data_IF_291065212490
#
_entry.id   IF_291065212490
#
_cell.length_a   1.000
_cell.length_b   1.000
_cell.length_c   1.000
_cell.angle_alpha   90.00
_cell.angle_beta   90.00
_cell.angle_gamma   90.00
#
_symmetry.space_group_name_H-M   'P 1'
#
loop_
_entity.id
_entity.type
_entity.pdbx_description
1 polymer ?
#
# COMPACT_ATOMS: atom_id res chain seq x y z
N UNK A 1 -24.08 27.05 17.90
CA UNK A 1 -22.47 26.33 17.42
C UNK A 1 -22.95 24.77 17.07
N UNK A 2 -23.73 24.86 15.74
CA UNK A 2 -24.40 23.94 15.14
C UNK A 2 -23.40 23.60 14.31
N UNK A 3 -22.53 22.76 14.61
CA UNK A 3 -22.01 21.81 13.72
C UNK A 3 -21.94 20.48 13.83
N UNK A 4 -22.12 19.12 12.99
CA UNK A 4 -21.54 17.80 13.53
C UNK A 4 -20.49 17.26 13.52
N UNK A 5 -20.32 16.38 13.88
CA UNK A 5 -19.14 15.63 13.78
C UNK A 5 -19.14 14.26 14.14
N UNK A 6 -18.31 13.36 12.44
CA UNK A 6 -18.41 11.69 12.54
C UNK A 6 -17.74 10.97 13.32
N UNK A 7 -17.67 10.33 13.85
CA UNK A 7 -16.21 9.49 14.59
C UNK A 7 -16.70 8.06 14.50
N UNK A 8 -15.63 7.41 13.19
CA UNK A 8 -15.94 6.23 12.64
C UNK A 8 -15.25 5.36 13.21
N UNK A 9 -15.62 3.88 13.99
CA UNK A 9 -14.51 3.27 14.31
C UNK A 9 -14.63 1.95 12.89
N UNK A 10 -13.53 1.84 12.13
CA UNK A 10 -13.61 1.39 11.00
C UNK A 10 -13.27 -0.11 11.04
N UNK A 11 -12.91 -0.72 12.65
CA UNK A 11 -13.07 -2.09 12.63
C UNK A 11 -14.25 -2.76 12.70
N UNK A 12 -15.08 -2.15 13.22
CA UNK A 12 -16.80 -2.11 13.28
C UNK A 12 -17.19 -1.90 11.48
N UNK A 13 -17.20 -0.58 11.38
CA UNK A 13 -17.70 -0.25 9.88
C UNK A 13 -17.72 -1.40 8.62
N UNK A 14 -15.72 -1.65 8.34
CA UNK A 14 -15.38 -2.52 7.46
C UNK A 14 -16.29 -4.20 8.12
N UNK A 15 -15.67 -4.62 9.10
CA UNK A 15 -16.15 -5.93 9.72
C UNK A 15 -17.32 -6.08 8.95
N UNK A 16 -18.36 -5.29 9.39
CA UNK A 16 -19.33 -5.44 9.32
C UNK A 16 -20.00 -5.46 7.78
N UNK A 17 -19.49 -4.30 7.06
CA UNK A 17 -19.84 -4.03 5.55
C UNK A 17 -19.07 -5.69 5.18
N UNK A 18 -17.98 -5.90 5.56
CA UNK A 18 -17.76 -7.54 4.86
C UNK A 18 -18.42 -8.45 5.24
N UNK A 19 -18.97 -8.92 6.74
CA UNK A 19 -20.01 -9.66 7.10
C UNK A 19 -20.92 -10.07 6.15
N UNK A 20 -21.74 -8.33 5.51
CA UNK A 20 -22.70 -7.94 4.83
C UNK A 20 -23.10 -8.74 3.85
N UNK A 21 -21.89 -8.36 2.95
CA UNK A 21 -21.74 -8.93 1.37
C UNK A 21 -21.10 -10.23 1.12
N UNK A 22 -20.19 -10.53 1.83
CA UNK A 22 -19.39 -11.44 1.71
C UNK A 22 -19.14 -12.63 2.90
N UNK A 23 -20.17 -12.78 4.03
CA UNK A 23 -20.28 -13.37 4.62
C UNK A 23 -19.65 -13.83 5.98
N UNK A 24 -18.02 -12.95 5.73
CA UNK A 24 -17.27 -13.23 6.53
C UNK A 24 -16.57 -11.94 6.97
N UNK A 25 -16.47 -11.64 8.57
CA UNK A 25 -16.04 -10.22 9.18
C UNK A 25 -14.86 -10.16 8.56
N UNK A 26 -13.89 -10.37 7.20
CA UNK A 26 -12.41 -10.27 6.99
C UNK A 26 -12.34 -8.91 5.79
N UNK A 27 -11.48 -8.23 6.30
CA UNK A 27 -11.61 -6.95 5.19
C UNK A 27 -10.85 -7.34 3.70
N UNK A 28 -10.00 -8.11 3.91
CA UNK A 28 -9.64 -8.95 2.45
C UNK A 28 -10.49 -9.52 1.98
N UNK A 29 -11.74 -9.32 1.71
CA UNK A 29 -12.70 -10.29 1.33
C UNK A 29 -13.94 -9.30 0.13
N UNK A 30 -13.74 -7.40 0.57
CA UNK A 30 -13.78 -6.72 0.42
C UNK A 30 -13.05 -5.82 -0.35
N UNK A 31 -13.77 -4.44 -1.53
CA UNK A 31 -13.15 -3.72 -1.89
C UNK A 31 -13.66 -2.48 -1.51
N UNK A 32 -13.23 -1.54 -1.23
CA UNK A 32 -13.73 -0.09 -0.66
C UNK A 32 -13.17 1.03 -1.06
N UNK A 33 -14.20 1.92 -1.83
CA UNK A 33 -14.08 2.99 -2.26
C UNK A 33 -14.39 4.37 -1.13
N UNK A 34 -13.23 4.36 -0.86
CA UNK A 34 -13.15 5.52 0.15
C UNK A 34 -13.39 7.14 -0.29
N UNK A 35 -13.48 7.58 -1.14
CA UNK A 35 -13.81 8.84 -1.80
C UNK A 35 -15.40 8.52 -1.44
N UNK A 36 -15.78 7.82 -2.03
CA UNK A 36 -17.31 7.60 -1.93
C UNK A 36 -17.69 7.21 -0.66
N UNK A 37 -17.11 6.74 -0.11
CA UNK A 37 -18.02 6.41 1.27
C UNK A 37 -17.35 8.00 2.18
N UNK A 38 -16.72 8.30 2.06
CA UNK A 38 -16.92 9.56 3.10
C UNK A 38 -17.34 11.14 2.52
N UNK A 39 -17.55 11.23 0.91
CA UNK A 39 -18.79 11.45 0.47
C UNK A 39 -20.34 11.07 1.52
N UNK A 40 -20.15 9.82 1.19
CA UNK A 40 -22.06 9.49 1.63
C UNK A 40 -22.09 9.31 2.70
N UNK A 41 -20.64 9.25 4.63
CA UNK A 41 -20.82 9.62 5.32
C UNK A 41 -21.59 10.91 5.67
N UNK A 42 -20.68 12.17 5.12
CA UNK A 42 -20.49 13.16 5.04
C UNK A 42 -21.91 13.74 4.58
N UNK A 43 -22.93 13.91 3.55
CA UNK A 43 -23.82 13.69 3.28
C UNK A 43 -25.05 13.06 4.06
N UNK A 44 -24.76 12.16 4.22
CA UNK A 44 -25.96 11.58 5.49
C UNK A 44 -25.81 12.13 6.58
N UNK A 45 -24.63 12.53 7.40
CA UNK A 45 -24.33 13.15 8.57
C UNK A 45 -24.74 14.46 8.53
N UNK A 46 -24.86 15.29 7.60
CA UNK A 46 -25.61 16.21 7.22
C UNK A 46 -27.09 16.47 7.18
N UNK A 47 -27.26 15.27 6.46
CA UNK A 47 -28.98 14.83 6.56
C UNK A 47 -29.75 14.77 7.50
N UNK A 48 -28.97 13.56 8.29
CA UNK A 48 -29.52 13.50 9.41
C UNK A 48 -30.14 14.86 10.66
N UNK A 49 -28.53 15.15 11.06
CA UNK A 49 -28.13 15.82 12.05
C UNK A 49 -28.76 17.17 11.92
N UNK A 50 -29.25 17.74 10.21
CA UNK A 50 -29.40 19.11 10.24
C UNK A 50 -28.49 20.23 10.01
N UNK A 51 -27.15 19.57 10.61
CA UNK A 51 -26.25 20.49 10.59
C UNK A 51 -24.72 20.32 9.87
N UNK A 52 -24.38 21.59 9.51
CA UNK A 52 -22.92 21.11 8.68
C UNK A 52 -21.53 20.18 9.47
N UNK A 53 -20.90 19.70 8.67
CA UNK A 53 -19.98 18.76 9.00
C UNK A 53 -19.27 19.50 8.87
N UNK A 54 -18.38 19.49 10.35
CA UNK A 54 -17.20 20.15 11.01
C UNK A 54 -15.87 19.13 10.43
N UNK A 55 -15.74 18.05 11.18
CA UNK A 55 -14.72 16.72 10.47
C UNK A 55 -15.60 15.43 10.74
N UNK A 56 -15.03 14.93 10.04
CA UNK A 56 -15.04 12.87 10.32
C UNK A 56 -13.58 12.58 10.97
N UNK A 57 -13.64 12.17 11.96
CA UNK A 57 -12.66 11.17 12.64
C UNK A 57 -12.88 9.63 12.09
N UNK A 58 -11.57 9.04 11.26
CA UNK A 58 -11.52 7.80 11.14
C UNK A 58 -10.57 7.15 12.48
N UNK A 59 -10.68 6.06 13.10
CA UNK A 59 -10.17 5.43 13.94
C UNK A 59 -9.86 4.01 13.32
N UNK A 60 -8.91 3.46 13.68
CA UNK A 60 -8.28 2.50 13.18
C UNK A 60 -7.54 1.63 13.48
N UNK A 61 -6.70 1.02 13.59
CA UNK A 61 -5.51 0.42 13.44
C UNK A 61 -4.13 -0.14 12.95
N UNK A 62 -3.10 0.02 13.54
CA UNK A 62 -2.27 -0.06 12.24
C UNK A 62 -0.96 -0.59 12.97
N UNK A 63 -0.10 -1.77 12.30
CA UNK A 63 0.73 -2.62 12.67
C UNK A 63 1.91 -1.05 12.96
N UNK A 64 2.40 -1.23 14.38
CA UNK A 64 3.61 -0.06 15.04
C UNK A 64 2.79 1.37 15.08
N UNK A 65 1.19 1.45 15.01
CA UNK A 65 0.69 2.77 14.79
C UNK A 65 1.35 3.34 13.35
N UNK A 66 1.74 3.11 12.16
CA UNK A 66 2.31 3.37 10.88
C UNK A 66 1.31 2.68 10.16
N UNK A 67 0.78 4.56 9.45
CA UNK A 67 -0.26 4.34 8.21
C UNK A 67 0.20 3.95 7.12
N UNK A 68 -1.16 2.67 6.93
CA UNK A 68 -0.91 1.93 5.98
C UNK A 68 -1.62 2.49 4.59
N UNK A 69 -0.92 2.66 3.35
CA UNK A 69 -1.93 2.76 2.08
C UNK A 69 -3.54 3.37 2.26
N UNK A 70 -3.71 3.21 2.37
CA UNK A 70 -5.60 3.19 2.81
C UNK A 70 -5.66 4.55 3.55
N UNK A 71 -4.81 4.47 4.69
CA UNK A 71 -4.81 5.23 5.89
C UNK A 71 -4.11 6.42 5.10
N UNK A 72 -3.27 6.52 4.58
CA UNK A 72 -2.32 7.73 3.93
C UNK A 72 -3.75 8.64 2.89
N UNK A 73 -4.20 7.66 2.42
CA UNK A 73 -5.31 8.21 1.14
C UNK A 73 -6.25 8.67 1.57
N UNK A 74 -7.14 8.33 3.01
CA UNK A 74 -8.10 9.12 4.15
C UNK A 74 -7.39 10.68 4.24
N UNK A 75 -5.99 10.52 4.95
CA UNK A 75 -5.21 11.51 5.46
C UNK A 75 -5.55 12.34 4.40
N UNK A 76 -5.46 12.75 3.08
CA UNK A 76 -5.27 13.83 2.82
C UNK A 76 -6.90 14.15 2.28
N UNK A 77 -8.03 13.55 2.28
CA UNK A 77 -8.86 13.87 2.11
C UNK A 77 -9.62 15.10 2.65
N UNK A 78 -10.97 15.97 2.48
CA UNK A 78 -11.10 17.08 3.00
C UNK A 78 -11.96 16.46 4.25
N UNK A 79 -11.56 17.33 5.56
CA UNK A 79 -12.19 17.03 6.84
C UNK A 79 -12.21 15.82 6.93
N UNK A 80 -11.08 15.19 6.84
CA UNK A 80 -11.16 13.76 7.37
C UNK A 80 -9.39 13.83 8.08
N UNK A 81 -9.83 12.75 9.43
CA UNK A 81 -8.89 13.01 10.65
C UNK A 81 -8.45 11.13 10.88
N UNK A 82 -7.40 10.90 10.22
CA UNK A 82 -7.23 9.47 10.80
C UNK A 82 -6.24 9.33 12.22
N UNK A 83 -6.72 8.58 13.22
CA UNK A 83 -6.27 8.04 13.84
C UNK A 83 -6.28 6.62 14.33
N UNK A 84 -4.88 6.02 14.60
CA UNK A 84 -4.18 5.11 14.67
C UNK A 84 -4.19 4.25 16.14
N UNK A 85 -4.44 3.55 16.38
CA UNK A 85 -4.25 2.52 17.64
C UNK A 85 -3.18 1.74 16.73
N UNK A 86 -2.73 0.57 17.73
CA UNK A 86 -1.36 -0.32 17.64
C UNK A 86 -2.47 -1.53 17.11
N UNK A 87 -1.72 -2.04 15.91
CA UNK A 87 -2.11 -3.47 15.61
C UNK A 87 -1.10 -4.37 16.30
N UNK A 88 -1.74 -5.21 17.37
CA UNK A 88 -0.68 -5.70 17.72
C UNK A 88 -0.96 -7.60 17.48
N UNK A 89 -0.05 -8.55 17.21
CA UNK A 89 -0.69 -10.03 17.52
C UNK A 89 -0.59 -10.84 18.17
N UNK A 90 -1.56 -11.01 18.98
CA UNK A 90 -2.35 -12.01 20.64
C UNK A 90 -2.46 -13.62 20.15
N UNK A 91 -1.76 -14.15 20.78
CA UNK A 91 -2.13 -15.54 20.54
C UNK A 91 -2.32 -16.15 19.00
N UNK A 92 -1.16 -15.89 18.40
CA UNK A 92 -1.54 -15.84 16.37
C UNK A 92 -2.72 -15.10 16.01
N UNK A 93 -3.46 -14.11 16.61
CA UNK A 93 -4.26 -13.96 16.19
C UNK A 93 -4.36 -12.03 16.06
N UNK A 94 -4.56 -10.91 15.03
CA UNK A 94 -4.39 -9.88 14.51
C UNK A 94 -5.73 -9.35 15.74
N UNK A 95 -4.92 -8.30 16.79
CA UNK A 95 -6.09 -7.42 18.07
C UNK A 95 -5.79 -6.09 17.80
N UNK A 96 -6.84 -5.37 17.75
CA UNK A 96 -6.41 -3.99 17.78
C UNK A 96 -6.70 -3.33 19.51
N UNK A 97 -5.50 -2.44 19.77
CA UNK A 97 -5.76 -2.05 20.47
C UNK A 97 -5.24 -0.38 20.44
N UNK A 98 -6.23 0.43 21.56
CA UNK A 98 -6.08 1.60 22.22
C UNK A 98 -7.27 2.28 20.93
N UNK A 99 -8.00 1.84 19.68
CA UNK A 99 -8.76 2.42 19.03
C UNK A 99 -10.02 2.86 20.25
N UNK A 100 -10.39 2.16 21.03
CA UNK A 100 -11.65 2.26 21.60
C UNK A 100 -11.17 3.92 22.94
N UNK A 101 -10.28 3.53 23.57
CA UNK A 101 -9.76 4.64 24.74
C UNK A 101 -9.48 6.07 23.58
N UNK A 102 -9.02 6.05 22.26
CA UNK A 102 -8.29 6.72 21.52
C UNK A 102 -10.23 7.95 20.74
N UNK A 103 -11.19 6.58 20.82
CA UNK A 103 -12.64 7.24 19.82
C UNK A 103 -13.18 8.00 21.48
N UNK A 104 -13.24 7.37 22.29
CA UNK A 104 -13.43 7.80 23.77
C UNK A 104 -12.91 9.40 24.34
N UNK A 105 -11.41 9.50 24.12
CA UNK A 105 -10.70 10.72 24.71
C UNK A 105 -11.25 11.53 23.62
N UNK A 106 -11.54 11.30 22.51
CA UNK A 106 -11.80 12.33 21.09
C UNK A 106 -13.07 13.01 21.66
N UNK A 107 -14.03 11.85 21.81
CA UNK A 107 -15.50 12.52 21.89
C UNK A 107 -15.86 12.91 23.34
N UNK A 108 -15.18 12.88 24.35
CA UNK A 108 -14.81 12.93 25.40
C UNK A 108 -14.58 14.96 25.70
N UNK A 109 -13.84 14.93 24.72
CA UNK A 109 -12.72 16.33 24.27
C UNK A 109 -13.62 17.46 23.42
N UNK A 110 -14.35 16.80 22.40
CA UNK A 110 -15.59 17.65 21.50
C UNK A 110 -16.22 17.76 22.18
N UNK A 111 -17.31 17.28 23.23
CA UNK A 111 -18.08 17.21 24.07
C UNK A 111 -17.47 18.54 25.16
N UNK A 112 -16.95 18.16 25.93
CA UNK A 112 -16.12 19.18 27.12
C UNK A 112 -15.75 20.94 26.59
N UNK A 113 -15.10 20.77 24.93
CA UNK A 113 -14.72 21.87 24.91
C UNK A 113 -16.08 22.62 23.53
N UNK A 114 -17.23 21.85 24.18
CA UNK A 114 -18.52 22.00 23.18
C UNK A 114 -17.81 22.57 21.71
N UNK A 115 -17.11 21.67 20.64
CA UNK A 115 -16.91 21.61 19.43
C UNK A 115 -17.60 21.54 18.35
N UNK A 116 -18.98 20.90 18.69
CA UNK A 116 -20.18 20.44 18.14
C UNK A 116 -21.14 19.90 18.82
N UNK A 117 -22.47 20.09 18.55
CA UNK A 117 -23.82 20.30 18.73
C UNK A 117 -24.24 18.52 19.01
N UNK A 118 -24.21 18.19 17.73
CA UNK A 118 -24.29 16.65 17.65
C UNK A 118 -22.87 16.28 17.02
N UNK A 119 -23.26 14.65 17.39
CA UNK A 119 -21.99 13.94 17.31
C UNK A 119 -22.51 12.53 16.40
N UNK A 120 -22.23 11.93 15.36
CA UNK A 120 -22.55 10.83 14.92
C UNK A 120 -21.66 9.49 15.02
N UNK A 121 -21.79 8.79 16.37
CA UNK A 121 -21.06 7.72 16.29
C UNK A 121 -21.25 6.26 15.42
N UNK A 122 -20.09 5.68 14.36
CA UNK A 122 -20.55 4.61 13.98
C UNK A 122 -19.56 3.29 14.38
N UNK A 123 -19.89 2.95 15.34
CA UNK A 123 -19.41 1.48 16.08
C UNK A 123 -20.41 0.73 16.59
N UNK A 124 -19.79 -0.31 16.85
CA UNK A 124 -20.77 -1.51 17.71
C UNK A 124 -20.19 -1.71 19.46
N UNK A 125 -19.27 -1.31 19.54
CA UNK A 125 -18.84 -1.22 20.76
C UNK A 125 -19.24 -1.17 21.92
N UNK A 126 -19.53 -1.72 22.90
CA UNK A 126 -20.04 -1.49 24.25
C UNK A 126 -19.19 -0.53 25.40
N UNK A 127 -17.87 -0.59 24.63
CA UNK A 127 -16.45 -0.38 25.28
C UNK A 127 -17.01 1.19 25.45
N UNK A 128 -17.60 1.90 23.86
CA UNK A 128 -17.51 3.22 24.21
C UNK A 128 -18.72 3.93 25.38
N UNK A 129 -19.73 3.25 25.53
CA UNK A 129 -20.57 3.68 26.62
C UNK A 129 -20.29 4.88 27.59
N UNK A 130 -19.15 5.02 28.30
CA UNK A 130 -19.05 5.73 29.39
C UNK A 130 -18.41 7.31 28.51
N UNK A 131 -17.95 6.80 26.98
CA UNK A 131 -17.66 8.45 26.25
C UNK A 131 -18.88 8.65 25.81
N UNK A 132 -20.05 8.05 25.74
CA UNK A 132 -21.51 8.66 24.86
C UNK A 132 -21.94 9.35 26.64
N UNK A 133 -22.22 8.30 27.80
CA UNK A 133 -22.93 9.50 28.07
C UNK A 133 -22.19 10.67 28.69
N UNK A 134 -20.69 10.84 28.89
CA UNK A 134 -19.92 11.87 29.43
C UNK A 134 -20.07 13.08 28.00
N UNK A 135 -20.24 12.50 26.74
CA UNK A 135 -20.94 13.69 26.06
C UNK A 135 -22.24 14.01 25.87
N UNK A 136 -23.14 13.11 26.18
CA UNK A 136 -24.62 14.00 26.44
C UNK A 136 -24.66 14.84 28.15
N UNK A 137 -23.74 14.29 28.65
CA UNK A 137 -23.69 15.15 29.89
C UNK A 137 -23.43 16.91 29.86
N UNK A 138 -21.99 17.01 28.56
CA UNK A 138 -22.11 17.81 27.93
C UNK A 138 -23.13 18.88 27.21
N UNK A 139 -24.14 18.62 26.73
CA UNK A 139 -25.50 18.74 26.18
C UNK A 139 -25.17 18.41 24.19
N UNK A 140 -24.48 17.21 23.77
CA UNK A 140 -24.04 16.84 23.32
C UNK A 140 -25.57 15.78 22.24
N UNK A 141 -25.91 16.09 21.23
CA UNK A 141 -26.89 15.14 20.53
C UNK A 141 -26.21 13.52 20.44
N UNK A 142 -26.13 12.71 20.78
CA UNK A 142 -25.52 11.66 19.90
C UNK A 142 -26.40 10.44 18.83
N UNK A 143 -25.97 10.66 17.88
CA UNK A 143 -26.80 9.52 16.68
C UNK A 143 -25.57 8.41 16.62
N UNK A 144 -26.43 7.86 16.84
CA UNK A 144 -25.66 6.01 16.70
C UNK A 144 -26.11 5.18 15.32
N UNK A 145 -25.45 4.33 14.30
CA UNK A 145 -25.16 4.36 12.87
C UNK A 145 -24.58 3.07 13.24
N UNK A 146 -25.67 2.36 12.80
CA UNK A 146 -25.25 0.53 13.09
C UNK A 146 -25.35 0.20 11.27
N UNK A 147 -24.44 -0.71 11.06
CA UNK A 147 -24.54 -1.55 10.04
C UNK A 147 -25.43 -2.71 10.04
N UNK A 148 -26.48 -2.68 8.71
CA UNK A 148 -27.18 -3.99 8.87
C UNK A 148 -26.27 -5.21 8.97
N UNK A 149 -26.79 -6.10 10.29
CA UNK A 149 -26.23 -7.26 10.17
C UNK A 149 -26.42 -8.46 8.75
N UNK A 150 -25.42 -9.22 8.36
CA UNK A 150 -26.23 -10.29 7.69
C UNK A 150 -27.43 -11.13 7.75
N UNK A 151 -27.59 -11.48 9.26
CA UNK A 151 -28.59 -12.57 9.63
C UNK A 151 -29.73 -12.18 10.15
N UNK A 152 -30.03 -10.76 10.06
CA UNK A 152 -30.87 -9.79 10.95
C UNK A 152 -30.61 -9.61 12.23
N UNK A 153 -29.99 -10.19 12.96
CA UNK A 153 -29.40 -10.02 14.63
C UNK A 153 -28.93 -8.79 14.77
N UNK A 154 -28.53 -8.74 15.99
CA UNK A 154 -27.82 -7.07 15.93
C UNK A 154 -26.22 -7.45 16.79
N UNK A 155 -25.90 -6.58 16.00
CA UNK A 155 -24.31 -6.07 15.91
C UNK A 155 -23.64 -5.10 16.73
N UNK A 156 -24.64 -4.74 17.38
CA UNK A 156 -24.59 -3.65 18.22
C UNK A 156 -24.76 -3.46 20.05
N UNK A 157 -23.89 -3.60 20.66
CA UNK A 157 -24.09 -3.22 22.55
C UNK A 157 -25.55 -3.03 22.73
N UNK A 158 -26.19 -3.16 23.32
CA UNK A 158 -28.23 -3.13 23.68
C UNK A 158 -27.76 -1.78 24.70
N UNK A 159 -26.66 -1.85 25.31
CA UNK A 159 -26.56 -0.86 26.33
C UNK A 159 -26.41 0.67 25.95
N UNK A 160 -25.70 0.82 24.98
CA UNK A 160 -25.03 1.59 24.02
C UNK A 160 -26.42 2.10 22.74
N UNK A 161 -27.10 1.31 22.37
CA UNK A 161 -28.45 1.76 21.84
C UNK A 161 -29.24 2.54 22.82
N UNK A 162 -29.28 1.78 23.88
CA UNK A 162 -30.28 2.36 25.13
C UNK A 162 -29.96 4.03 25.12
N UNK A 163 -28.53 4.02 25.56
CA UNK A 163 -28.56 5.78 25.70
C UNK A 163 -28.58 6.25 24.39
N UNK A 164 -27.77 5.80 23.35
CA UNK A 164 -28.13 6.54 22.11
C UNK A 164 -29.76 7.87 22.05
N UNK A 165 -29.12 8.92 21.78
CA UNK A 165 -30.30 9.65 21.39
C UNK A 165 -31.15 9.80 20.22
N UNK A 166 -30.34 8.94 19.06
CA UNK A 166 -31.17 8.83 17.81
C UNK A 166 -30.18 7.54 17.36
N UNK A 167 -30.96 6.50 16.63
CA UNK A 167 -30.31 5.73 16.04
C UNK A 167 -30.92 5.01 14.55
N UNK A 168 -29.61 4.74 13.99
CA UNK A 168 -30.31 4.54 12.25
C UNK A 168 -29.31 3.19 11.99
N UNK A 169 -29.98 2.60 11.05
CA UNK A 169 -29.22 1.30 10.61
C UNK A 169 -28.80 1.77 8.84
N UNK A 170 -27.35 1.25 8.76
CA UNK A 170 -26.99 1.79 7.10
C UNK A 170 -27.22 0.64 6.63
N UNK A 171 -28.57 0.33 5.71
CA UNK A 171 -28.87 -0.84 5.04
C UNK A 171 -27.44 -1.08 3.64
N UNK A 172 -27.91 -2.71 2.79
CA UNK A 172 -27.49 -3.05 1.87
C UNK A 172 -27.02 -2.16 0.77
N UNK A 173 -28.17 -1.15 0.64
CA UNK A 173 -28.16 -0.21 -0.13
C UNK A 173 -27.32 0.82 -0.64
N UNK A 174 -27.12 1.70 0.93
CA UNK A 174 -25.92 2.39 1.06
C UNK A 174 -24.61 1.38 1.36
N UNK A 175 -24.47 0.73 1.48
CA UNK A 175 -23.23 0.25 2.20
C UNK A 175 -22.51 -0.52 -0.03
N UNK A 176 -23.90 -1.07 -0.32
CA UNK A 176 -23.34 -1.46 -1.52
C UNK A 176 -22.38 -0.05 -2.55
N UNK A 177 -22.83 0.78 -2.15
CA UNK A 177 -22.29 2.45 -3.01
C UNK A 177 -21.29 2.17 -3.13
N UNK A 178 -20.69 2.38 -2.01
CA UNK A 178 -18.88 1.98 -1.89
C UNK A 178 -18.08 0.97 -1.61
N UNK A 179 -18.97 -0.25 -1.26
CA UNK A 179 -18.18 -1.59 -0.78
C UNK A 179 -18.44 -2.33 -2.47
N UNK A 180 -17.76 -3.06 -2.64
CA UNK A 180 -18.02 -4.47 -3.42
C UNK A 180 -17.45 -5.60 -2.80
N UNK A 181 -17.99 -6.75 -2.70
CA UNK A 181 -17.21 -8.65 -2.55
C UNK A 181 -16.27 -8.40 -3.41
N UNK A 182 -15.05 -8.69 -3.35
CA UNK A 182 -13.79 -9.53 -3.84
C UNK A 182 -14.58 -10.94 -3.99
N UNK A 183 -14.64 -11.09 -5.23
CA UNK A 183 -14.74 -12.13 -6.38
C UNK A 183 -13.28 -12.90 -6.27
N UNK A 184 -13.03 -14.04 -5.21
CA UNK A 184 -11.74 -14.79 -5.51
C UNK A 184 -11.79 -15.97 -6.40
N UNK A 185 -12.90 -15.81 -7.38
CA UNK A 185 -13.77 -16.85 -8.33
C UNK A 185 -13.52 -16.18 -9.50
N UNK A 186 -12.23 -15.81 -9.94
CA UNK A 186 -11.84 -15.41 -11.07
C UNK A 186 -11.40 -17.02 -11.40
N UNK A 187 -12.17 -17.96 -11.96
CA UNK A 187 -12.47 -19.28 -12.99
C UNK A 187 -12.23 -18.90 -14.39
N UNK A 188 -11.00 -19.29 -15.25
CA UNK A 188 -11.10 -19.12 -16.61
C UNK A 188 -12.37 -19.74 -17.26
N UNK A 189 -12.37 -18.82 -18.13
CA UNK A 189 -13.59 -18.91 -18.62
C UNK A 189 -13.45 -20.18 -19.58
N UNK A 190 -13.88 -21.58 -20.00
CA UNK A 190 -13.91 -22.23 -20.61
C UNK A 190 -13.64 -22.05 -22.34
N UNK A 191 -12.10 -21.90 -22.92
CA UNK A 191 -11.90 -21.50 -24.23
C UNK A 191 -12.80 -22.43 -25.68
N UNK A 192 -13.60 -21.58 -26.10
CA UNK A 192 -13.94 -22.16 -27.24
C UNK A 192 -13.35 -21.94 -28.23
N UNK A 193 -13.99 -23.01 -29.35
CA UNK A 193 -13.00 -23.51 -30.51
C UNK A 193 -12.28 -22.19 -31.37
N UNK A 194 -11.09 -21.58 -31.56
CA UNK A 194 -10.10 -20.52 -31.89
C UNK A 194 -10.63 -20.99 -33.31
N UNK A 195 -10.79 -19.59 -34.31
CA UNK A 195 -10.92 -20.07 -35.64
C UNK A 195 -9.12 -19.80 -36.07
N UNK A 196 -8.79 -20.66 -36.89
CA UNK A 196 -7.73 -21.70 -37.38
C UNK A 196 -6.87 -20.37 -38.30
N UNK A 197 -5.66 -20.40 -37.44
CA UNK A 197 -4.76 -18.86 -37.97
C UNK A 197 -3.97 -19.22 -39.08
N UNK A 198 -4.11 -20.66 -39.60
CA UNK A 198 -2.87 -21.50 -40.30
C UNK A 198 -2.90 -20.66 -41.75
N UNK A 199 -4.30 -19.79 -42.08
CA UNK A 199 -4.49 -18.98 -43.19
C UNK A 199 -3.57 -17.82 -43.64
N UNK A 200 -3.38 -16.90 -42.32
CA UNK A 200 -2.73 -15.66 -42.11
C UNK A 200 -1.15 -16.22 -42.64
N UNK A 201 -0.48 -16.86 -42.50
CA UNK A 201 1.30 -17.58 -42.20
C UNK A 201 2.08 -17.72 -43.59
N UNK A 202 1.17 -17.62 -45.26
CA UNK A 202 1.47 -18.14 -46.73
C UNK A 202 1.81 -17.08 -47.56
N UNK A 203 1.97 -15.85 -46.65
CA UNK A 203 2.84 -14.66 -47.78
C UNK A 203 3.87 -14.28 -47.18
N UNK A 204 5.03 -14.62 -48.78
CA UNK A 204 6.15 -13.68 -48.60
C UNK A 204 6.54 -12.34 -48.21
N UNK A 205 7.68 -11.60 -47.72
CA UNK A 205 7.54 -10.51 -46.93
C UNK A 205 7.98 -9.82 -47.93
N UNK A 206 7.68 -8.43 -48.44
CA UNK A 206 7.85 -7.51 -49.01
C UNK A 206 9.36 -6.76 -48.52
N UNK A 207 9.97 -6.17 -49.55
CA UNK A 207 11.61 -5.12 -49.16
C UNK A 207 11.12 -3.57 -48.74
N UNK A 208 11.34 -3.55 -48.07
CA UNK A 208 11.47 -2.14 -47.30
C UNK A 208 13.27 -1.70 -47.97
N UNK A 209 12.92 -0.03 -48.41
CA UNK A 209 14.00 1.14 -48.67
C UNK A 209 14.27 1.90 -47.95
N UNK A 210 16.13 2.59 -47.59
CA UNK A 210 16.67 2.39 -46.91
C UNK A 210 16.10 4.27 -46.56
N UNK A 211 17.00 4.53 -45.61
CA UNK A 211 16.81 6.12 -45.00
C UNK A 211 18.44 6.57 -45.53
N UNK A 212 18.26 8.36 -46.08
CA UNK A 212 20.04 8.92 -45.82
C UNK A 212 19.46 10.16 -44.75
N UNK A 213 20.50 10.64 -43.95
CA UNK A 213 21.46 11.48 -43.81
C UNK A 213 21.12 13.17 -43.48
N UNK A 214 20.81 13.46 -41.93
CA UNK A 214 21.49 14.75 -41.87
C UNK A 214 21.90 15.84 -42.52
N UNK A 215 22.34 16.94 -42.08
CA UNK A 215 21.78 18.39 -41.90
C UNK A 215 22.51 19.56 -42.12
N UNK A 216 21.56 20.87 -42.44
CA UNK A 216 22.76 22.20 -42.49
C UNK A 216 21.93 23.19 -42.38
N UNK A 217 21.89 24.48 -42.29
CA UNK A 217 21.75 25.76 -42.28
C UNK A 217 20.97 26.66 -41.09
N UNK A 218 22.22 27.22 -40.21
CA UNK A 218 21.82 28.87 -40.13
C UNK A 218 21.40 29.61 -40.92
N UNK A 219 21.14 30.56 -40.20
CA UNK A 219 21.39 32.05 -39.65
C UNK A 219 20.84 32.62 -38.61
N UNK A 220 21.66 33.55 -37.71
CA UNK A 220 21.66 35.14 -37.23
C UNK A 220 19.86 35.88 -36.44
N UNK A 221 20.79 36.32 -35.41
CA UNK A 221 19.85 37.52 -34.57
C UNK A 221 19.74 39.13 -35.29
N UNK A 222 19.39 39.95 -34.44
CA UNK A 222 20.29 40.72 -33.81
C UNK A 222 19.12 41.01 -32.30
N UNK A 223 20.36 42.12 -31.79
CA UNK A 223 20.30 42.75 -30.55
C UNK A 223 19.91 44.41 -30.78
N UNK A 224 19.65 44.88 -29.85
CA UNK A 224 20.14 46.00 -28.98
C UNK A 224 19.36 46.27 -27.32
N UNK A 225 20.22 46.09 -26.01
CA UNK A 225 20.83 47.33 -25.49
C UNK A 225 20.10 48.18 -24.87
N UNK A 226 20.25 48.53 -23.59
CA UNK A 226 21.39 48.24 -22.45
C UNK A 226 20.22 48.86 -21.02
N UNK A 227 20.45 48.47 -19.86
CA UNK A 227 20.37 49.08 -18.35
C UNK A 227 19.35 50.36 -18.25
N UNK A 228 19.39 50.83 -16.86
CA UNK A 228 19.57 50.26 -15.44
C UNK A 228 18.73 50.21 -14.44
N UNK A 229 19.72 49.17 -13.27
CA UNK A 229 18.60 48.84 -11.95
C UNK A 229 18.37 49.84 -10.87
N UNK A 230 17.48 49.88 -9.78
CA UNK A 230 18.42 49.64 -8.89
C UNK A 230 17.23 48.75 -7.47
N UNK A 231 17.99 48.21 -6.69
CA UNK A 231 17.41 47.76 -5.41
C UNK A 231 16.53 46.65 -4.45
N UNK A 232 17.46 45.75 -3.97
CA UNK A 232 17.38 45.15 -2.62
C UNK A 232 15.99 44.81 -2.17
N UNK A 233 15.66 43.49 -2.09
CA UNK A 233 15.55 43.13 -0.13
C UNK A 233 15.85 41.82 -0.13
N UNK A 234 16.66 41.43 0.53
CA UNK A 234 16.81 39.84 1.33
C UNK A 234 16.36 38.32 0.60
N UNK A 235 16.99 37.50 0.36
CA UNK A 235 16.98 36.72 -0.08
C UNK A 235 17.49 35.77 1.39
N UNK A 236 16.26 34.51 1.92
CA UNK A 236 17.12 33.55 2.84
C UNK A 236 17.89 32.18 2.56
N UNK A 237 18.85 31.88 2.85
CA UNK A 237 19.80 31.33 2.58
C UNK A 237 19.42 29.52 2.28
N UNK A 238 19.61 29.16 0.89
CA UNK A 238 18.78 27.43 0.85
C UNK A 238 20.14 27.11 1.51
N UNK A 239 19.56 25.69 1.50
CA UNK A 239 19.95 24.34 2.59
C UNK A 239 21.90 23.88 2.25
N UNK A 240 21.87 24.63 1.00
CA UNK A 240 23.39 24.17 0.12
C UNK A 240 24.65 25.35 0.61
N UNK A 241 23.97 25.98 1.55
CA UNK A 241 24.78 27.31 2.32
C UNK A 241 25.13 27.03 3.23
N UNK A 242 24.98 26.47 4.47
CA UNK A 242 25.01 25.69 5.16
C UNK A 242 25.82 24.48 5.43
N UNK A 243 25.80 23.70 4.53
CA UNK A 243 26.66 22.82 4.42
C UNK A 243 28.51 23.10 4.06
N UNK A 244 28.68 24.16 3.96
CA UNK A 244 30.07 24.69 3.39
C UNK A 244 30.66 25.58 4.68
N UNK A 245 30.19 25.71 5.93
CA UNK A 245 30.70 26.61 7.15
C UNK A 245 31.58 25.55 8.18
N UNK A 246 31.67 24.11 8.00
CA UNK A 246 31.52 23.19 9.21
C UNK A 246 33.07 22.60 9.09
N UNK A 247 34.04 23.04 7.89
CA UNK A 247 35.42 22.54 7.45
C UNK A 247 36.41 23.60 7.45
N UNK A 248 36.54 24.17 8.77
CA UNK A 248 38.25 24.47 9.39
C UNK A 248 38.19 24.76 10.08
N UNK A 249 39.03 24.07 11.37
CA UNK A 249 39.45 24.25 12.75
C UNK A 249 39.95 23.17 13.26
N UNK A 250 41.76 22.88 12.66
CA UNK A 250 42.34 21.92 13.36
C UNK A 250 43.40 22.87 14.11
N UNK A 251 43.87 22.16 15.63
CA UNK A 251 45.43 21.33 15.33
C UNK A 251 45.51 20.48 16.23
N UNK A 252 46.16 19.84 15.73
CA UNK A 252 47.46 18.60 15.71
C UNK A 252 47.96 17.74 17.63
N UNK A 253 47.71 16.58 17.05
CA UNK A 253 48.68 15.92 18.31
C UNK A 253 48.42 14.18 18.25
N UNK A 254 49.42 13.94 17.50
CA UNK A 254 49.38 12.05 17.68
C UNK A 254 50.80 12.01 18.53
N UNK A 255 51.48 11.00 18.68
CA UNK A 255 50.63 9.42 18.90
C UNK A 255 51.11 8.73 20.18
N UNK A 256 50.39 7.77 20.76
CA UNK A 256 50.76 6.71 21.35
C UNK A 256 49.24 5.38 21.18
N UNK A 257 49.93 4.59 20.93
CA UNK A 257 48.67 3.36 20.18
C UNK A 257 47.85 2.65 21.56
N UNK A 258 47.02 2.24 21.32
CA UNK A 258 45.87 0.60 21.87
C UNK A 258 44.95 0.27 20.52
N UNK A 259 44.32 -0.91 20.38
CA UNK A 259 44.27 -1.24 19.77
C UNK A 259 42.59 -1.25 18.82
N UNK A 260 42.67 -1.42 17.28
CA UNK A 260 41.16 -1.13 16.35
C UNK A 260 40.18 -2.32 17.06
N UNK A 261 39.16 -1.32 17.24
CA UNK A 261 37.61 -2.30 17.53
C UNK A 261 36.99 -2.37 16.28
N UNK A 262 36.68 -3.53 16.04
CA UNK A 262 35.98 -3.96 15.05
C UNK A 262 34.45 -3.61 14.67
N UNK A 263 34.27 -2.72 13.16
CA UNK A 263 33.36 -2.46 13.13
C UNK A 263 32.57 -3.28 13.50
N UNK A 264 30.58 -2.75 13.83
CA UNK A 264 29.44 -3.29 14.17
C UNK A 264 29.17 -4.72 12.72
N UNK A 265 28.92 -5.85 13.20
CA UNK A 265 28.80 -6.31 12.61
C UNK A 265 27.62 -6.40 12.10
N UNK A 266 27.19 -6.18 10.62
CA UNK A 266 26.13 -6.33 9.78
C UNK A 266 25.87 -7.53 9.76
N UNK A 267 24.80 -7.95 10.17
CA UNK A 267 24.16 -9.32 9.88
C UNK A 267 23.96 -9.47 8.81
N UNK A 268 24.44 -10.93 7.88
CA UNK A 268 24.54 -11.16 6.69
C UNK A 268 23.80 -12.28 6.77
N UNK A 269 22.80 -12.30 5.60
CA UNK A 269 21.62 -13.37 5.51
C UNK A 269 22.41 -14.55 4.92
N UNK A 270 22.83 -15.67 5.61
CA UNK A 270 22.82 -16.99 5.27
C UNK A 270 21.57 -17.64 5.65
N UNK A 271 20.80 -18.32 4.60
CA UNK A 271 19.62 -19.18 4.73
C UNK A 271 20.41 -20.72 5.67
N UNK A 272 19.68 -21.00 6.52
CA UNK A 272 19.99 -22.27 7.14
C UNK A 272 18.99 -23.18 6.93
N UNK A 273 19.26 -23.59 5.34
CA UNK A 273 19.63 -24.80 4.89
C UNK A 273 21.41 -24.77 4.18
N UNK A 274 21.81 -25.40 5.09
CA UNK A 274 23.56 -25.24 4.29
C UNK A 274 23.37 -25.94 3.71
N UNK A 275 24.38 -24.98 2.52
CA UNK A 275 25.25 -25.78 1.76
C UNK A 275 25.99 -24.45 1.29
N UNK A 276 27.28 -24.98 2.52
CA UNK A 276 28.63 -23.99 2.27
C UNK A 276 29.43 -23.17 0.92
N UNK A 277 28.85 -22.09 0.77
CA UNK A 277 29.61 -21.55 -0.38
C UNK A 277 30.83 -21.93 -0.61
N UNK A 278 31.37 -22.76 -1.33
CA UNK A 278 32.83 -23.08 -2.09
C UNK A 278 33.83 -22.13 -2.42
N UNK A 279 34.26 -21.60 -2.33
CA UNK A 279 35.16 -21.10 -3.17
C UNK A 279 35.74 -21.08 -4.66
N UNK A 280 34.79 -21.11 -5.09
CA UNK A 280 34.90 -20.98 -6.51
C UNK A 280 33.57 -21.37 -7.51
N UNK A 281 33.01 -20.90 -7.29
CA UNK A 281 31.68 -21.08 -8.19
C UNK A 281 31.62 -20.03 -9.11
N UNK A 282 31.91 -20.22 -10.44
CA UNK A 282 31.86 -18.76 -11.48
C UNK A 282 30.36 -18.62 -11.15
N UNK A 283 30.03 -16.88 -11.81
CA UNK A 283 29.04 -16.50 -11.35
C UNK A 283 28.22 -17.14 -12.95
N UNK A 284 27.00 -17.84 -12.17
CA UNK A 284 25.64 -18.23 -12.89
C UNK A 284 25.57 -17.26 -14.04
N UNK A 285 24.83 -17.43 -15.64
CA UNK A 285 24.80 -16.81 -16.66
C UNK A 285 23.69 -15.69 -15.87
N UNK A 286 22.96 -16.10 -15.55
CA UNK A 286 21.49 -15.47 -14.84
C UNK A 286 21.95 -14.78 -14.21
N UNK A 287 23.37 -14.63 -13.08
CA UNK A 287 23.83 -13.15 -12.05
C UNK A 287 24.50 -12.33 -13.10
N UNK A 288 24.61 -12.65 -14.78
CA UNK A 288 24.73 -11.06 -15.57
C UNK A 288 23.52 -10.28 -15.98
N UNK A 289 22.76 -10.91 -15.42
CA UNK A 289 20.90 -10.32 -16.07
C UNK A 289 20.74 -9.23 -15.17
N UNK A 290 20.14 -7.56 -16.32
CA UNK A 290 20.19 -6.34 -15.24
C UNK A 290 18.84 -6.66 -14.24
N UNK A 291 18.89 -5.59 -12.81
CA UNK A 291 18.51 -6.19 -12.27
C UNK A 291 16.32 -5.54 -12.54
N UNK A 292 15.63 -5.22 -11.81
CA UNK A 292 13.82 -4.44 -12.46
C UNK A 292 14.60 -3.27 -12.43
N UNK A 293 15.42 -2.63 -11.22
CA UNK A 293 15.32 -1.69 -11.15
C UNK A 293 16.45 -0.50 -12.26
N UNK A 294 17.14 -1.84 -12.28
CA UNK A 294 18.51 -1.13 -14.01
C UNK A 294 17.43 -0.53 -15.31
N UNK A 295 16.84 -1.72 -15.37
CA UNK A 295 15.33 -1.75 -16.79
C UNK A 295 14.19 -1.13 -16.59
N UNK A 296 14.13 -0.27 -15.59
CA UNK A 296 13.13 0.97 -15.28
C UNK A 296 13.50 2.01 -15.17
N UNK A 297 13.02 3.04 -16.28
CA UNK A 297 12.98 4.64 -15.68
C UNK A 297 12.13 4.85 -14.71
N UNK A 298 12.07 5.98 -14.61
CA UNK A 298 11.74 7.19 -13.41
C UNK A 298 9.84 6.79 -13.74
N UNK A 299 9.80 7.29 -14.67
CA UNK A 299 8.31 7.34 -15.42
C UNK A 299 7.43 5.78 -14.83
N UNK A 300 8.13 5.00 -15.49
CA UNK A 300 7.68 3.52 -15.36
C UNK A 300 7.47 3.28 -13.65
N UNK A 301 8.68 3.55 -13.10
CA UNK A 301 8.44 3.19 -11.68
C UNK A 301 7.68 3.90 -10.79
N UNK A 302 7.52 5.25 -11.49
CA UNK A 302 6.04 5.92 -10.45
C UNK A 302 4.98 5.16 -11.13
N UNK A 303 4.93 4.77 -12.14
CA UNK A 303 3.14 4.10 -12.88
C UNK A 303 3.03 2.40 -12.06
N UNK A 304 4.52 2.18 -12.47
CA UNK A 304 4.32 0.65 -11.57
C UNK A 304 3.72 0.98 -9.65
N UNK A 305 4.69 1.74 -9.28
CA UNK A 305 3.95 2.39 -8.01
C UNK A 305 2.68 2.70 -7.70
N UNK A 306 2.12 3.01 -8.47
CA UNK A 306 0.53 3.41 -8.65
C UNK A 306 0.08 1.99 -8.62
N UNK A 307 0.07 1.55 -9.71
CA UNK A 307 -0.28 0.01 -9.84
C UNK A 307 -0.08 -1.00 -8.99
N UNK A 308 0.78 -0.86 -7.65
CA UNK A 308 1.38 -1.57 -6.92
C UNK A 308 -0.04 -1.02 -5.79
N UNK A 309 -0.05 0.04 -5.62
CA UNK A 309 -1.18 0.54 -4.87
C UNK A 309 -2.40 -0.08 -4.88
N UNK A 310 -2.83 0.01 -6.39
CA UNK A 310 -4.39 0.25 -6.90
C UNK A 310 -4.84 -1.58 -7.22
N UNK A 311 -4.09 -1.88 -7.54
CA UNK A 311 -4.28 -3.26 -8.15
C UNK A 311 -3.57 -4.36 -7.19
N UNK A 312 -2.86 -4.74 -6.36
CA UNK A 312 -1.83 -6.20 -6.03
C UNK A 312 -2.52 -6.17 -4.26
N UNK A 313 -2.91 -7.35 -3.99
CA UNK A 313 -3.81 -7.94 -3.27
C UNK A 313 -3.10 -7.83 -1.94
N UNK A 314 -1.70 -7.65 -1.95
CA UNK A 314 -0.48 -8.46 -0.90
C UNK A 314 -0.54 -9.84 -0.94
N UNK A 315 -1.04 -10.59 -1.53
CA UNK A 315 -0.59 -12.37 -2.03
C UNK A 315 0.78 -12.46 -2.30
N UNK A 316 1.65 -13.31 -1.24
CA UNK A 316 2.93 -13.86 -1.57
C UNK A 316 3.00 -13.76 -2.96
N UNK A 317 1.88 -14.77 -3.72
CA UNK A 317 2.10 -15.41 -5.28
C UNK A 317 2.23 -14.15 -5.88
N UNK A 318 0.79 -13.73 -5.83
CA UNK A 318 0.58 -12.08 -6.71
C UNK A 318 1.63 -11.60 -6.98
N UNK A 319 2.27 -10.73 -5.92
CA UNK A 319 3.42 -10.18 -5.44
C UNK A 319 4.54 -10.55 -6.57
N UNK A 320 5.04 -12.31 -6.41
CA UNK A 320 6.16 -12.60 -7.41
C UNK A 320 5.69 -12.94 -8.48
N UNK A 321 4.77 -12.77 -9.00
CA UNK A 321 4.31 -12.99 -10.66
C UNK A 321 4.02 -11.53 -10.98
N UNK A 322 3.86 -10.82 -10.71
CA UNK A 322 3.86 -9.19 -11.02
C UNK A 322 5.07 -8.79 -11.34
N UNK A 323 6.02 -9.17 -9.80
CA UNK A 323 7.73 -8.87 -10.19
C UNK A 323 8.28 -9.29 -11.58
N UNK A 324 7.78 -10.68 -11.76
CA UNK A 324 8.33 -11.45 -13.25
C UNK A 324 7.62 -10.82 -14.04
N UNK A 325 6.57 -10.65 -14.33
CA UNK A 325 5.80 -10.24 -15.48
C UNK A 325 6.60 -8.91 -15.21
N UNK A 326 6.61 -7.71 -15.13
CA UNK A 326 6.99 -6.46 -15.36
C UNK A 326 8.73 -6.65 -15.63
N UNK A 327 9.62 -7.65 -14.85
CA UNK A 327 11.30 -7.84 -15.27
C UNK A 327 11.07 -8.15 -16.64
N UNK A 328 10.39 -9.19 -16.97
CA UNK A 328 10.45 -9.54 -18.32
C UNK A 328 10.04 -8.96 -18.99
N UNK A 329 8.94 -8.07 -19.66
CA UNK A 329 8.38 -7.06 -20.39
C UNK A 329 9.21 -6.43 -20.55
N UNK A 330 10.71 -6.05 -19.33
CA UNK A 330 11.47 -5.33 -19.94
C UNK A 330 12.88 -5.59 -20.24
N UNK A 331 13.10 -6.87 -19.76
CA UNK A 331 14.26 -7.31 -20.19
C UNK A 331 14.13 -8.01 -21.56
N UNK A 332 12.85 -8.18 -22.51
CA UNK A 332 13.00 -7.78 -23.80
C UNK A 332 13.29 -8.67 -24.07
N UNK A 333 14.52 -9.69 -24.06
CA UNK A 333 15.32 -10.59 -24.40
C UNK A 333 14.73 -12.49 -23.85
N UNK A 334 13.72 -13.19 -24.99
CA UNK A 334 13.71 -14.14 -25.16
C UNK A 334 14.37 -15.17 -24.77
N UNK A 335 15.57 -15.45 -25.13
CA UNK A 335 16.84 -15.76 -24.99
C UNK A 335 17.24 -16.23 -23.70
N UNK A 336 17.46 -14.97 -22.81
CA UNK A 336 17.98 -15.07 -22.06
C UNK A 336 17.10 -15.66 -20.73
N UNK A 337 15.59 -15.46 -21.04
CA UNK A 337 14.78 -16.08 -20.10
C UNK A 337 15.35 -17.61 -20.45
N UNK A 338 14.88 -18.12 -20.95
CA UNK A 338 15.73 -19.76 -21.59
C UNK A 338 17.04 -20.19 -20.79
N UNK A 339 17.68 -19.33 -20.79
CA UNK A 339 19.23 -19.77 -19.85
C UNK A 339 18.25 -19.33 -18.25
N UNK A 340 18.03 -18.80 -18.00
CA UNK A 340 17.40 -18.57 -16.82
C UNK A 340 16.66 -19.45 -16.07
N UNK A 341 16.20 -20.20 -16.96
CA UNK A 341 14.77 -21.28 -17.02
C UNK A 341 15.88 -22.57 -16.29
N UNK A 342 16.45 -23.07 -17.26
CA UNK A 342 17.94 -23.68 -16.90
C UNK A 342 18.51 -24.12 -15.43
N UNK A 343 18.05 -22.22 -14.74
CA UNK A 343 18.40 -22.43 -13.91
C UNK A 343 17.54 -22.87 -11.95
N UNK A 344 16.34 -23.29 -12.60
CA UNK A 344 14.99 -23.43 -11.83
C UNK A 344 15.78 -24.89 -10.98
N UNK A 345 14.89 -24.74 -9.49
CA UNK A 345 13.92 -23.48 -9.08
C UNK A 345 15.06 -22.37 -7.99
N UNK A 346 16.67 -22.29 -8.58
CA UNK A 346 17.33 -21.75 -8.06
C UNK A 346 17.26 -19.77 -9.31
N UNK A 347 16.68 -18.69 -8.40
CA UNK A 347 16.62 -17.89 -8.77
C UNK A 347 18.58 -16.90 -8.65
N UNK A 348 18.43 -16.06 -9.82
CA UNK A 348 19.97 -15.74 -9.06
C UNK A 348 19.75 -14.55 -8.51
N UNK A 349 21.21 -14.45 -7.39
CA UNK A 349 20.99 -13.70 -6.06
C UNK A 349 20.76 -12.55 -5.98
N UNK A 350 21.22 -11.59 -7.22
CA UNK A 350 20.84 -10.09 -7.34
C UNK A 350 19.20 -9.95 -7.68
N UNK A 351 18.55 -10.87 -8.36
CA UNK A 351 16.94 -10.47 -8.98
C UNK A 351 16.56 -11.02 -7.31
N UNK A 352 16.72 -12.30 -6.78
CA UNK A 352 16.00 -12.91 -5.66
C UNK A 352 16.04 -11.41 -4.38
N UNK A 353 16.81 -11.17 -4.26
CA UNK A 353 17.55 -9.92 -3.49
C UNK A 353 16.81 -8.89 -3.86
N UNK A 354 16.35 -8.64 -5.64
CA UNK A 354 15.16 -7.83 -5.75
C UNK A 354 13.78 -7.89 -5.53
N UNK A 355 13.45 -9.12 -5.76
CA UNK A 355 12.28 -9.34 -5.67
C UNK A 355 11.67 -9.68 -4.09
N UNK A 356 12.58 -9.72 -3.33
CA UNK A 356 12.37 -9.79 -1.78
C UNK A 356 12.33 -8.36 -1.37
N UNK A 357 13.12 -7.36 -1.67
CA UNK A 357 12.40 -6.05 -1.50
C UNK A 357 11.58 -5.40 -1.88
N UNK A 358 10.93 -5.55 -2.85
CA UNK A 358 10.53 -5.63 -4.32
C UNK A 358 9.06 -6.22 -3.01
N UNK A 359 8.84 -7.15 -2.35
CA UNK A 359 7.67 -7.89 -2.06
C UNK A 359 7.59 -7.18 -0.26
N UNK A 360 8.81 -6.89 0.51
CA UNK A 360 8.85 -6.04 1.48
C UNK A 360 7.71 -4.92 1.68
N UNK A 361 7.33 -4.43 0.13
CA UNK A 361 6.85 -3.11 0.03
C UNK A 361 5.22 -3.35 0.13
N UNK A 362 4.57 -4.54 -0.05
CA UNK A 362 3.46 -4.92 0.32
C UNK A 362 3.08 -5.31 1.94
N UNK A 363 4.13 -5.31 2.63
CA UNK A 363 4.07 -5.88 3.84
C UNK A 363 4.04 -7.14 4.30
N UNK A 364 4.50 -7.77 3.74
CA UNK A 364 4.81 -9.04 3.73
C UNK A 364 6.04 -9.37 5.15
N UNK A 365 6.34 -8.27 5.34
CA UNK A 365 7.62 -8.87 6.83
C UNK A 365 6.79 -9.23 7.85
N UNK A 366 7.02 -10.78 8.46
CA UNK A 366 7.42 -11.37 9.84
C UNK A 366 8.24 -10.49 10.47
N UNK A 367 7.34 -10.41 11.85
CA UNK A 367 8.41 -9.79 12.82
C UNK A 367 9.14 -10.91 13.90
N UNK A 368 10.69 -11.04 13.62
CA UNK A 368 11.31 -10.00 14.51
C UNK A 368 12.45 -9.13 14.83
N UNK A 369 12.55 -9.22 13.37
CA UNK A 369 13.87 -8.71 12.55
C UNK A 369 14.14 -8.17 11.52
N UNK A 370 12.92 -7.30 10.82
CA UNK A 370 12.78 -6.95 9.56
C UNK A 370 12.84 -8.10 8.12
N UNK A 371 12.15 -9.17 8.84
CA UNK A 371 12.54 -10.53 7.85
C UNK A 371 11.07 -11.05 7.26
N UNK A 372 10.90 -11.02 6.18
CA UNK A 372 9.83 -11.61 5.02
C UNK A 372 9.78 -13.21 5.25
N UNK A 373 8.32 -14.12 6.20
CA UNK A 373 8.68 -15.18 6.90
C UNK A 373 8.86 -15.93 5.92
N UNK A 374 9.76 -17.53 6.30
CA UNK A 374 10.04 -18.40 5.32
C UNK A 374 8.99 -18.71 3.94
N UNK A 375 7.79 -19.09 5.10
CA UNK A 375 7.00 -19.75 4.17
C UNK A 375 6.52 -18.62 2.46
N UNK A 376 6.54 -17.55 3.09
CA UNK A 376 6.04 -16.25 2.17
C UNK A 376 7.32 -16.28 1.40
N UNK A 377 8.37 -16.78 1.03
CA UNK A 377 9.47 -16.20 0.29
C UNK A 377 9.37 -17.29 -0.42
N UNK A 378 9.09 -18.77 -0.54
CA UNK A 378 8.82 -19.95 -0.79
C UNK A 378 7.55 -19.70 -2.01
N UNK A 379 6.48 -18.59 -1.00
CA UNK A 379 5.56 -18.43 -2.04
C UNK A 379 6.08 -17.29 -2.98
N UNK A 380 6.17 -16.37 -2.84
CA UNK A 380 7.08 -15.25 -3.97
C UNK A 380 7.97 -15.67 -4.38
N UNK A 381 8.83 -16.60 -4.41
CA UNK A 381 9.60 -17.60 -5.72
C UNK A 381 8.84 -18.20 -6.37
N UNK A 382 7.98 -19.00 -5.94
CA UNK A 382 6.84 -19.87 -6.45
C UNK A 382 6.14 -19.11 -7.75
N UNK A 383 5.78 -17.85 -7.25
CA UNK A 383 4.94 -16.75 -8.10
C UNK A 383 5.66 -16.57 -8.82
N UNK A 384 7.06 -15.75 -8.38
CA UNK A 384 8.16 -15.80 -9.87
C UNK A 384 8.19 -16.61 -11.38
N UNK A 385 8.26 -18.15 -10.73
CA UNK A 385 8.68 -18.72 -11.50
C UNK A 385 7.19 -19.28 -12.45
N UNK A 386 6.37 -19.09 -11.51
CA UNK A 386 4.99 -19.54 -12.77
C UNK A 386 4.64 -18.67 -13.43
N UNK A 387 5.13 -17.64 -13.39
CA UNK A 387 4.98 -16.50 -14.61
C UNK A 387 5.70 -16.88 -15.58
N UNK A 388 7.28 -17.17 -15.26
CA UNK A 388 8.27 -17.00 -16.33
C UNK A 388 8.30 -18.41 -16.87
N UNK A 389 7.46 -19.43 -16.31
CA UNK A 389 7.77 -20.71 -17.20
C UNK A 389 6.00 -20.42 -18.46
N UNK A 390 5.41 -19.51 -18.15
CA UNK A 390 4.36 -18.88 -19.61
C UNK A 390 5.32 -18.08 -20.77
N UNK A 391 6.48 -17.86 -19.92
CA UNK A 391 7.35 -17.05 -21.32
C UNK A 391 8.33 -17.72 -22.05
N UNK A 392 8.50 -18.92 -21.52
CA UNK A 392 9.66 -19.76 -21.66
C UNK A 392 8.56 -20.69 -22.93
N UNK A 393 9.56 -21.22 -24.01
CA UNK A 393 9.14 -22.80 -24.71
C UNK A 393 9.44 -23.43 -23.92
N UNK A 394 8.13 -24.30 -23.20
CA UNK A 394 8.14 -25.51 -22.61
C UNK A 394 8.33 -25.71 -21.18
N UNK A 395 7.99 -24.63 -20.31
CA UNK A 395 7.84 -24.34 -19.01
C UNK A 395 6.72 -24.86 -18.56
N UNK A 396 5.76 -24.67 -19.03
CA UNK A 396 4.31 -25.54 -18.60
C UNK A 396 4.50 -26.84 -18.13
N UNK A 397 5.32 -27.23 -18.64
CA UNK A 397 5.04 -28.25 -18.38
C UNK A 397 6.15 -29.13 -17.33
N UNK A 398 6.51 -28.05 -16.00
CA UNK A 398 7.35 -27.92 -14.73
C UNK A 398 6.25 -27.69 -13.65
N UNK A 399 5.23 -27.09 -14.38
CA UNK A 399 4.14 -26.55 -13.00
C UNK A 399 2.95 -27.50 -12.81
N UNK A 400 2.83 -28.93 -12.63
CA UNK A 400 2.18 -29.64 -11.95
C UNK A 400 3.15 -30.69 -11.61
N UNK A 401 2.94 -30.14 -9.87
CA UNK A 401 3.06 -30.82 -8.94
C UNK A 401 3.73 -30.28 -7.86
N UNK A 402 2.06 -29.81 -6.33
CA UNK A 402 1.82 -29.04 -4.95
C UNK A 402 3.04 -28.78 -4.49
#
# INVERSE_FOLDING_TARGET
MDRCVVLVDAGYLLGAAASLLAGEASRSRITVDHTDLIGSLRERAEAETGLPLLRIYWFDAAPDRRPMPEHRRLRVMPRVTVRLGALTRADGRWVQKGVDAAMHAELSELARNRACADVVLVTGDGDLLPGMMSAKEHGVAVHLWAVQAADGDFNQSEDLVAEADERRVLDREWITRWVRARDLAAACPPAGPRPEIAKILSAPPAQQPAAPATPEGEPARPRPEEAPAPAAHKTVPTPKDLAGRAASAAPAATPAGQPQQPHAAVLRWSSDRGWVERPGDAPSPGDSLPTLAQVTNAEQRWADREEDITAIGGDPHEVGQVFARRWTERLGDPERLTVLWTEYPRIPHRVDGELLRYAARFGLLAHKDDQIDEHDRYAIRAGFWRELATRVPGGEVVSVDD
#
